data_IF_689541641146
#
_entry.id   IF_689541641146
#
_cell.length_a   1.000
_cell.length_b   1.000
_cell.length_c   1.000
_cell.angle_alpha   90.00
_cell.angle_beta   90.00
_cell.angle_gamma   90.00
#
_symmetry.space_group_name_H-M   'P 1'
#
loop_
_entity.id
_entity.type
_entity.pdbx_description
1 polymer ?
#
# COMPACT_ATOMS: atom_id res chain seq x y z
N UNK A 1 -5.35 7.62 -23.56
CA UNK A 1 -5.42 8.76 -22.32
C UNK A 1 -3.66 8.94 -22.45
N UNK A 2 -3.28 10.24 -22.58
CA UNK A 2 -1.40 10.34 -21.97
C UNK A 2 -1.71 10.31 -20.42
N UNK A 3 -0.49 9.93 -19.88
CA UNK A 3 -0.03 9.65 -18.97
C UNK A 3 0.05 11.20 -18.32
N UNK A 4 -0.24 12.01 -17.32
CA UNK A 4 0.00 13.06 -16.74
C UNK A 4 1.06 12.64 -15.63
N UNK A 5 2.14 13.28 -15.93
CA UNK A 5 3.34 13.42 -14.77
C UNK A 5 2.28 14.38 -13.26
N UNK A 6 1.84 14.34 -12.19
CA UNK A 6 1.59 15.21 -11.08
C UNK A 6 2.87 15.27 -10.42
N UNK A 7 3.53 16.61 -10.60
CA UNK A 7 4.33 17.37 -9.71
C UNK A 7 3.90 17.43 -8.77
N UNK A 8 2.57 17.52 -8.03
CA UNK A 8 2.26 18.33 -6.90
C UNK A 8 2.72 17.26 -5.73
N UNK A 9 3.04 17.75 -4.77
CA UNK A 9 3.83 17.25 -3.26
C UNK A 9 2.80 16.79 -2.87
N UNK A 10 1.08 17.11 -3.24
CA UNK A 10 -0.06 16.85 -2.15
C UNK A 10 -1.21 15.48 -3.23
N UNK A 11 -1.18 14.82 -1.92
CA UNK A 11 -2.60 13.98 -2.63
C UNK A 11 -3.43 14.36 -3.52
N UNK A 12 -4.02 15.21 -2.91
CA UNK A 12 -5.01 15.77 -3.37
C UNK A 12 -4.66 17.40 -3.94
N UNK A 13 -4.57 17.44 -5.20
CA UNK A 13 -4.10 18.78 -5.85
C UNK A 13 -5.00 20.49 -5.23
N UNK A 14 -4.22 21.40 -5.38
CA UNK A 14 -5.19 22.63 -5.21
C UNK A 14 -6.14 22.90 -6.33
N UNK A 15 -6.79 23.56 -5.72
CA UNK A 15 -8.34 23.94 -6.28
C UNK A 15 -7.91 24.07 -8.00
N UNK A 16 -7.15 25.05 -8.21
CA UNK A 16 -7.03 25.63 -9.71
C UNK A 16 -6.59 24.38 -10.28
N UNK A 17 -5.35 23.67 -9.57
CA UNK A 17 -4.86 22.79 -10.72
C UNK A 17 -5.86 21.08 -11.35
N UNK A 18 -6.84 21.21 -9.89
CA UNK A 18 -7.46 20.14 -9.94
C UNK A 18 -8.84 20.39 -11.04
N UNK A 19 -9.21 21.87 -10.79
CA UNK A 19 -10.35 22.13 -12.18
C UNK A 19 -9.47 22.30 -13.73
N UNK A 20 -7.85 22.70 -13.25
CA UNK A 20 -7.37 22.32 -15.05
C UNK A 20 -7.45 21.00 -15.41
N UNK A 21 -6.88 19.92 -14.26
CA UNK A 21 -6.97 18.44 -14.50
C UNK A 21 -8.78 17.95 -15.13
N UNK A 22 -9.53 18.63 -14.38
CA UNK A 22 -11.04 18.46 -14.99
C UNK A 22 -11.42 19.02 -16.04
N UNK A 23 -10.92 19.62 -16.46
CA UNK A 23 -11.64 20.45 -18.27
C UNK A 23 -10.53 19.45 -18.96
N UNK A 24 -8.94 18.87 -18.74
CA UNK A 24 -8.38 18.42 -19.28
C UNK A 24 -8.75 16.47 -20.01
N UNK A 25 -9.14 15.91 -18.61
CA UNK A 25 -9.85 14.59 -18.86
C UNK A 25 -10.79 14.55 -19.46
N UNK A 26 -11.83 16.16 -19.27
CA UNK A 26 -13.26 16.03 -20.14
C UNK A 26 -13.08 16.19 -21.74
N UNK A 27 -11.81 17.16 -21.87
CA UNK A 27 -11.29 17.47 -23.55
C UNK A 27 -10.89 15.98 -24.54
N UNK A 28 -9.93 15.02 -23.03
CA UNK A 28 -9.86 13.76 -23.46
C UNK A 28 -11.13 12.36 -23.66
N UNK A 29 -12.46 13.09 -23.26
CA UNK A 29 -13.16 12.49 -23.44
C UNK A 29 -13.70 11.05 -22.48
N UNK A 30 -12.96 11.37 -20.87
CA UNK A 30 -13.20 10.92 -19.99
C UNK A 30 -14.52 11.06 -19.40
N UNK A 31 -15.25 9.52 -19.05
CA UNK A 31 -16.51 9.68 -18.54
C UNK A 31 -16.46 9.57 -16.87
N UNK A 32 -15.27 8.65 -16.26
CA UNK A 32 -15.06 8.84 -14.98
C UNK A 32 -14.00 9.91 -14.29
N UNK A 33 -13.55 10.47 -13.51
CA UNK A 33 -12.59 10.73 -12.79
C UNK A 33 -12.56 10.06 -11.13
N UNK A 34 -11.45 8.97 -11.10
CA UNK A 34 -11.07 8.69 -9.52
C UNK A 34 -10.21 9.77 -8.99
N UNK A 35 -10.33 9.89 -7.62
CA UNK A 35 -9.95 10.75 -7.10
C UNK A 35 -9.33 10.26 -5.73
N UNK A 36 -8.39 10.46 -4.91
CA UNK A 36 -8.10 10.45 -3.24
C UNK A 36 -8.48 12.18 -2.68
N UNK A 37 -9.35 11.89 -1.39
CA UNK A 37 -10.07 12.80 -1.17
C UNK A 37 -9.48 13.27 0.16
N UNK A 38 -8.47 13.59 0.42
CA UNK A 38 -7.53 13.49 1.24
C UNK A 38 -8.48 14.52 2.37
N UNK A 39 -8.19 14.46 4.13
CA UNK A 39 -9.05 15.38 5.17
C UNK A 39 -8.41 16.75 5.13
N UNK A 40 -7.08 16.65 4.37
CA UNK A 40 -6.07 17.95 4.59
C UNK A 40 -6.90 18.90 3.40
N UNK A 41 -7.14 18.26 2.15
CA UNK A 41 -8.06 18.98 1.19
C UNK A 41 -9.01 19.29 1.77
N UNK A 42 -10.12 18.75 2.51
CA UNK A 42 -11.24 19.15 3.09
C UNK A 42 -10.99 20.58 3.79
N UNK A 43 -9.87 20.21 4.71
CA UNK A 43 -9.19 21.45 5.78
C UNK A 43 -8.80 22.69 5.28
N UNK A 44 -8.11 22.52 4.12
CA UNK A 44 -7.91 23.76 3.45
C UNK A 44 -8.78 24.16 2.03
N UNK A 45 -10.10 23.81 2.32
CA UNK A 45 -11.15 24.21 1.24
C UNK A 45 -11.07 23.82 -0.16
N UNK A 46 -9.80 22.51 -0.42
CA UNK A 46 -9.60 22.32 -1.68
C UNK A 46 -11.07 22.07 -2.37
N UNK A 47 -11.41 21.19 -1.96
CA UNK A 47 -13.05 20.41 -2.77
C UNK A 47 -14.11 20.90 -2.28
N UNK A 48 -14.03 22.47 -1.90
CA UNK A 48 -15.65 22.66 -1.23
C UNK A 48 -16.80 22.74 -2.22
N UNK A 49 -16.37 22.76 -3.51
CA UNK A 49 -17.20 23.44 -4.76
C UNK A 49 -17.43 22.38 -5.56
N UNK A 50 -16.97 20.74 -5.17
CA UNK A 50 -17.17 19.62 -5.97
C UNK A 50 -18.22 18.84 -4.73
N UNK A 51 -19.07 18.34 -6.04
CA UNK A 51 -19.85 17.02 -5.61
C UNK A 51 -19.64 15.89 -6.07
N UNK A 52 -19.73 15.14 -5.46
CA UNK A 52 -19.34 12.99 -6.03
C UNK A 52 -20.70 12.65 -5.88
N UNK A 53 -20.53 11.61 -7.54
CA UNK A 53 -21.38 11.02 -7.89
C UNK A 53 -21.29 9.77 -7.14
N UNK A 54 -19.97 9.30 -6.11
CA UNK A 54 -19.76 8.49 -6.06
C UNK A 54 -18.93 8.27 -4.91
N UNK A 55 -18.68 8.28 -3.37
CA UNK A 55 -18.11 8.40 -2.26
C UNK A 55 -17.69 7.04 -1.44
N UNK A 56 -16.68 6.82 -1.67
CA UNK A 56 -16.35 5.59 -0.76
C UNK A 56 -15.52 5.49 0.56
N UNK A 57 -15.89 5.13 1.81
CA UNK A 57 -15.26 5.00 2.96
C UNK A 57 -15.01 3.40 3.35
N UNK A 58 -13.22 3.83 3.35
CA UNK A 58 -12.57 2.30 3.98
C UNK A 58 -12.60 2.41 5.46
N UNK A 59 -12.18 3.03 5.70
CA UNK A 59 -11.92 3.16 7.60
C UNK A 59 -12.06 4.85 8.14
N UNK A 60 -11.32 4.86 9.14
CA UNK A 60 -10.65 6.05 9.95
C UNK A 60 -9.97 5.48 10.72
N UNK A 61 -8.86 5.50 11.25
CA UNK A 61 -7.84 5.59 11.94
C UNK A 61 -6.88 6.74 12.23
N UNK A 62 -6.57 7.23 13.28
CA UNK A 62 -5.76 8.19 14.13
C UNK A 62 -4.85 8.27 13.49
N UNK A 63 -4.84 9.87 12.45
CA UNK A 63 -3.81 10.11 11.97
C UNK A 63 -3.86 11.88 11.75
N UNK A 64 -2.42 12.57 11.01
CA UNK A 64 -2.83 13.65 10.79
C UNK A 64 -2.79 14.79 12.04
N UNK A 65 -2.73 14.62 13.17
CA UNK A 65 -3.08 15.33 14.28
C UNK A 65 -1.93 16.61 14.43
N UNK A 66 -0.87 16.51 13.58
CA UNK A 66 -0.16 18.06 13.58
C UNK A 66 -1.29 19.04 12.58
N UNK A 67 -1.82 18.17 11.42
CA UNK A 67 -2.64 19.86 10.83
C UNK A 67 -3.64 19.27 11.53
N UNK A 68 -4.86 19.04 11.96
CA UNK A 68 -6.34 18.76 12.32
C UNK A 68 -6.37 19.53 13.61
N UNK A 69 -5.17 19.01 14.72
CA UNK A 69 -5.18 19.33 16.33
C UNK A 69 -6.04 18.45 16.77
N UNK A 70 -7.02 18.30 16.84
CA UNK A 70 -7.71 17.22 17.48
C UNK A 70 -8.46 15.66 16.04
N UNK A 71 -8.54 14.74 17.03
CA UNK A 71 -9.17 13.37 16.38
C UNK A 71 -10.11 13.68 15.99
N UNK A 72 -11.53 14.33 16.26
CA UNK A 72 -12.49 15.32 15.94
C UNK A 72 -12.50 15.62 14.72
N UNK A 73 -11.58 16.61 14.82
CA UNK A 73 -11.39 17.79 13.77
C UNK A 73 -11.26 16.83 12.14
N UNK A 74 -9.98 16.03 12.53
CA UNK A 74 -9.36 15.04 11.92
C UNK A 74 -10.90 14.25 10.77
N UNK A 75 -11.72 13.49 11.69
CA UNK A 75 -13.28 13.20 11.58
C UNK A 75 -13.73 13.86 10.50
N UNK A 76 -14.13 15.34 11.34
CA UNK A 76 -15.06 16.13 10.48
C UNK A 76 -14.71 16.30 9.09
N UNK A 77 -13.64 16.97 9.19
CA UNK A 77 -12.91 16.74 7.98
C UNK A 77 -13.36 15.50 6.94
N UNK A 78 -12.78 14.58 7.21
CA UNK A 78 -13.18 13.13 6.13
C UNK A 78 -14.99 13.13 6.27
N UNK A 79 -15.63 13.31 7.19
CA UNK A 79 -17.25 13.14 6.49
C UNK A 79 -17.68 14.52 5.69
N UNK A 80 -16.90 15.79 5.35
CA UNK A 80 -17.36 16.28 4.20
C UNK A 80 -17.12 15.65 2.88
N UNK A 81 -16.75 14.16 2.61
CA UNK A 81 -16.59 13.73 1.06
C UNK A 81 -18.62 12.92 1.15
N UNK A 82 -18.84 12.85 2.17
CA UNK A 82 -20.01 12.73 2.44
C UNK A 82 -21.40 13.43 2.28
N UNK A 83 -20.84 14.08 3.01
CA UNK A 83 -22.11 15.68 2.38
C UNK A 83 -22.35 15.98 1.57
N UNK A 84 -20.70 16.09 0.67
CA UNK A 84 -20.66 17.02 -0.82
C UNK A 84 -21.15 15.49 -1.69
N UNK A 85 -21.63 14.12 -1.36
CA UNK A 85 -22.24 13.41 -1.96
C UNK A 85 -23.56 14.03 -2.64
N UNK A 86 -23.89 13.57 -4.21
CA UNK A 86 -24.94 14.07 -4.75
C UNK A 86 -26.06 13.26 -3.83
N UNK A 87 -27.07 13.91 -4.12
CA UNK A 87 -28.68 12.78 -3.54
C UNK A 87 -28.95 11.85 -4.56
N UNK A 88 -28.18 12.05 -5.68
CA UNK A 88 -28.69 11.04 -6.28
C UNK A 88 -27.73 10.06 -6.87
N UNK A 89 -26.53 10.51 -6.09
CA UNK A 89 -25.35 9.59 -5.79
C UNK A 89 -25.18 8.70 -4.70
N UNK A 90 -24.10 7.70 -4.53
CA UNK A 90 -24.00 6.75 -3.56
C UNK A 90 -22.93 6.53 -2.52
N UNK A 91 -22.93 6.45 -1.51
CA UNK A 91 -21.90 5.93 -0.66
C UNK A 91 -21.87 4.54 -0.24
N UNK A 92 -20.72 4.15 -0.77
CA UNK A 92 -20.22 3.01 -0.42
C UNK A 92 -19.53 3.01 0.96
N UNK A 93 -19.87 2.25 2.20
CA UNK A 93 -19.41 2.54 2.93
C UNK A 93 -19.11 0.88 4.03
N UNK A 94 -18.33 0.88 4.96
CA UNK A 94 -17.90 -0.60 5.26
C UNK A 94 -18.17 -0.60 6.53
N UNK A 95 -19.21 -1.54 7.24
CA UNK A 95 -20.05 -1.39 7.78
C UNK A 95 -19.32 -1.83 9.13
N UNK A 96 -18.46 -2.77 9.18
CA UNK A 96 -17.32 -2.85 10.28
C UNK A 96 -16.84 -2.18 10.93
N UNK A 97 -16.42 -0.93 9.79
CA UNK A 97 -15.59 -0.32 11.03
C UNK A 97 -16.37 0.63 12.10
N UNK A 98 -15.61 1.00 13.42
CA UNK A 98 -16.44 1.48 14.07
C UNK A 98 -17.16 3.03 13.48
N UNK A 99 -16.16 3.74 12.95
CA UNK A 99 -17.07 4.62 12.54
C UNK A 99 -18.43 5.27 11.38
N UNK A 100 -18.25 3.66 11.13
CA UNK A 100 -19.56 3.50 10.29
C UNK A 100 -20.93 4.06 10.32
N UNK A 101 -21.89 4.46 11.94
CA UNK A 101 -22.73 4.83 12.00
C UNK A 101 -22.42 6.52 11.87
N UNK A 102 -21.71 6.83 12.18
CA UNK A 102 -21.21 8.21 12.50
C UNK A 102 -21.05 8.77 10.76
N UNK A 103 -20.35 7.90 9.84
CA UNK A 103 -20.25 8.45 8.35
C UNK A 103 -21.50 7.95 7.86
N UNK A 104 -22.43 7.28 8.09
CA UNK A 104 -24.05 7.17 7.46
C UNK A 104 -24.90 8.44 7.48
N UNK A 105 -24.29 9.08 8.88
CA UNK A 105 -25.46 9.76 9.48
C UNK A 105 -24.97 11.00 8.28
N UNK A 106 -23.92 11.14 8.24
CA UNK A 106 -23.42 11.76 7.30
C UNK A 106 -23.67 12.20 5.59
N UNK A 107 -23.47 10.87 5.13
CA UNK A 107 -24.13 10.30 3.74
C UNK A 107 -25.30 11.72 2.88
N UNK A 108 -25.39 12.29 2.24
CA UNK A 108 -26.07 12.68 1.39
C UNK A 108 -26.72 12.10 0.13
N UNK A 109 -26.16 11.10 -0.20
CA UNK A 109 -26.38 10.32 -0.67
C UNK A 109 -27.03 8.60 -0.56
N UNK A 110 -27.68 7.75 -1.09
CA UNK A 110 -27.94 6.36 -0.93
C UNK A 110 -26.54 5.67 -0.82
N UNK A 111 -27.10 4.80 0.36
CA UNK A 111 -25.92 3.77 0.92
C UNK A 111 -26.03 3.05 0.80
N UNK A 112 -24.98 1.94 0.07
CA UNK A 112 -24.88 0.79 0.08
C UNK A 112 -23.49 -0.04 0.76
N UNK A 113 -23.43 -1.02 1.47
CA UNK A 113 -22.40 -1.56 2.40
C UNK A 113 -21.46 -2.44 1.85
N UNK A 114 -20.09 -2.58 2.44
CA UNK A 114 -19.67 -3.87 2.19
C UNK A 114 -19.36 -4.63 3.44
N UNK A 115 -19.02 -5.28 4.11
CA UNK A 115 -18.12 -5.88 5.31
C UNK A 115 -18.68 -7.17 5.39
N UNK A 116 -18.38 -7.92 6.56
CA UNK A 116 -18.61 -8.91 6.89
C UNK A 116 -19.77 -9.47 7.68
N UNK A 117 -20.26 -8.23 8.02
CA UNK A 117 -21.93 -8.10 8.59
C UNK A 117 -23.05 -8.90 7.50
N UNK A 118 -23.89 -9.55 7.83
CA UNK A 118 -24.96 -10.52 7.13
C UNK A 118 -25.58 -9.30 6.35
N UNK A 119 -25.68 -8.15 6.98
CA UNK A 119 -27.20 -7.02 6.32
C UNK A 119 -25.98 -6.14 5.15
N UNK A 120 -24.54 -6.38 5.04
CA UNK A 120 -23.97 -5.92 3.79
C UNK A 120 -24.20 -6.25 3.03
N UNK A 121 -24.49 -4.73 1.87
CA UNK A 121 -24.79 -5.03 0.81
C UNK A 121 -24.01 -5.89 -0.26
N UNK A 122 -22.83 -6.22 0.01
CA UNK A 122 -21.47 -6.89 -0.67
C UNK A 122 -20.93 -7.41 0.81
N UNK A 123 -21.31 -9.04 1.23
CA UNK A 123 -20.96 -9.52 2.21
C UNK A 123 -19.42 -10.40 1.84
N UNK A 124 -18.60 -10.50 2.88
CA UNK A 124 -17.18 -10.56 2.77
C UNK A 124 -17.59 -11.73 3.86
N UNK A 125 -18.09 -13.50 2.92
CA UNK A 125 -18.30 -14.30 3.87
C UNK A 125 -16.92 -14.68 4.45
N UNK A 126 -16.02 -15.25 3.50
CA UNK A 126 -14.71 -15.41 4.27
C UNK A 126 -13.78 -15.17 3.11
N UNK A 127 -12.50 -15.88 3.48
CA UNK A 127 -10.94 -15.54 2.88
C UNK A 127 -10.01 -16.37 3.64
N UNK A 128 -9.24 -16.91 2.51
CA UNK A 128 -7.78 -17.40 2.78
C UNK A 128 -7.27 -16.52 1.87
N UNK A 129 -6.12 -16.53 2.66
CA UNK A 129 -5.11 -15.74 2.37
C UNK A 129 -3.89 -16.65 1.91
N UNK A 130 -3.21 -17.10 0.81
CA UNK A 130 -1.89 -17.95 0.27
C UNK A 130 -0.71 -16.89 -0.30
N UNK A 131 0.48 -17.88 0.36
CA UNK A 131 1.76 -16.88 -0.09
C UNK A 131 1.80 -15.90 -1.68
N UNK A 132 0.51 -16.95 -2.44
CA UNK A 132 0.63 -16.00 -4.20
C UNK A 132 -0.46 -15.10 -4.61
N UNK A 133 -1.54 -15.25 -3.20
CA UNK A 133 -2.92 -14.98 -3.67
C UNK A 133 -3.83 -14.67 -2.82
N UNK A 134 -4.98 -14.43 -2.47
CA UNK A 134 -6.19 -14.36 -1.83
C UNK A 134 -7.15 -14.98 -2.21
N UNK A 135 -7.72 -15.90 -2.17
CA UNK A 135 -9.19 -16.64 -2.16
C UNK A 135 -10.36 -16.10 -1.45
N UNK A 136 -11.16 -15.69 -2.06
CA UNK A 136 -12.37 -14.45 -1.17
C UNK A 136 -13.62 -15.29 -1.42
N UNK A 137 -14.50 -15.51 -1.08
CA UNK A 137 -15.76 -15.38 -1.21
C UNK A 137 -16.99 -14.11 -0.49
N UNK A 138 -17.29 -13.66 -1.44
CA UNK A 138 -18.08 -12.42 -1.59
C UNK A 138 -19.57 -13.21 -1.71
N UNK A 139 -20.57 -12.70 -0.72
CA UNK A 139 -22.25 -12.63 -1.53
C UNK A 139 -22.85 -11.48 -1.52
N UNK A 140 -22.86 -11.23 -2.75
CA UNK A 140 -23.67 -9.87 -2.95
C UNK A 140 -25.53 -10.62 -3.57
N UNK A 141 -26.20 -9.80 -3.53
CA UNK A 141 -27.71 -10.09 -3.12
C UNK A 141 -28.03 -11.78 -2.78
N UNK A 142 -28.32 -12.18 -3.50
CA UNK A 142 -28.22 -14.12 -2.93
C UNK A 142 -27.55 -14.98 -3.83
N UNK A 143 -26.23 -14.19 -4.23
CA UNK A 143 -25.10 -15.62 -4.88
C UNK A 143 -23.92 -15.10 -4.30
N UNK A 144 -23.63 -16.22 -4.10
CA UNK A 144 -21.95 -16.67 -3.56
C UNK A 144 -21.17 -16.13 -4.79
N UNK A 145 -19.62 -15.25 -4.94
CA UNK A 145 -19.03 -14.94 -5.78
C UNK A 145 -17.26 -15.73 -5.22
N UNK A 146 -17.22 -16.97 -5.72
CA UNK A 146 -15.55 -16.69 -5.86
C UNK A 146 -14.79 -15.47 -6.09
N UNK A 147 -13.94 -15.18 -5.39
CA UNK A 147 -13.15 -14.67 -6.06
C UNK A 147 -11.03 -14.90 -6.03
N UNK A 148 -11.02 -15.05 -6.71
CA UNK A 148 -9.20 -15.28 -6.82
C UNK A 148 -8.26 -13.86 -6.72
N UNK A 149 -7.86 -13.56 -5.89
CA UNK A 149 -6.95 -11.93 -6.59
C UNK A 149 -5.35 -12.38 -5.62
N UNK A 150 -4.59 -11.70 -7.07
CA UNK A 150 -3.68 -11.71 -6.38
C UNK A 150 -3.03 -10.47 -5.29
N UNK A 151 -3.95 -9.27 -4.84
CA UNK A 151 -3.64 -9.09 -3.63
C UNK A 151 -4.04 -9.56 -2.81
N UNK A 152 -2.67 -9.21 -1.87
CA UNK A 152 -2.61 -9.89 -0.28
C UNK A 152 -3.14 -9.43 0.83
N UNK A 153 -3.25 -10.15 1.51
CA UNK A 153 -4.01 -9.52 3.12
C UNK A 153 -5.17 -9.11 3.44
N UNK A 154 -5.45 -9.12 4.50
CA UNK A 154 -6.74 -8.83 4.90
C UNK A 154 -7.99 -7.72 4.71
N UNK A 155 -6.51 -6.61 4.66
CA UNK A 155 -7.22 -5.25 4.26
C UNK A 155 -7.59 -5.01 2.80
N UNK A 156 -7.02 -6.02 1.89
CA UNK A 156 -7.09 -5.86 0.58
C UNK A 156 -8.56 -6.76 -0.23
N UNK A 157 -8.65 -7.24 0.86
CA UNK A 157 -10.33 -8.18 1.11
C UNK A 157 -11.45 -6.74 1.30
N UNK A 158 -11.19 -6.35 2.05
CA UNK A 158 -11.89 -4.95 1.99
C UNK A 158 -12.05 -3.83 0.81
N UNK A 159 -10.77 -3.54 0.58
CA UNK A 159 -10.39 -2.47 -0.40
C UNK A 159 -11.10 -3.57 -1.65
N UNK A 160 -10.72 -4.63 -2.04
CA UNK A 160 -11.90 -5.05 -3.26
C UNK A 160 -13.09 -4.98 -3.02
N UNK A 161 -13.83 -5.26 -2.05
CA UNK A 161 -15.04 -5.37 -1.69
C UNK A 161 -15.56 -3.71 -2.05
N UNK A 162 -14.97 -3.01 -1.36
CA UNK A 162 -14.94 -1.61 -1.78
C UNK A 162 -15.24 -0.98 -3.09
N UNK A 163 -14.03 -1.57 -3.84
CA UNK A 163 -13.80 -1.44 -5.28
C UNK A 163 -14.94 -1.86 -6.30
N UNK A 164 -14.76 -3.10 -5.50
CA UNK A 164 -16.23 -3.92 -6.36
C UNK A 164 -17.62 -3.11 -6.68
N UNK A 165 -18.36 -3.12 -5.55
CA UNK A 165 -19.60 -2.20 -5.06
C UNK A 165 -19.09 -0.96 -5.66
N UNK A 166 -18.07 -0.12 -5.54
CA UNK A 166 -18.13 1.24 -6.23
C UNK A 166 -18.08 0.62 -7.62
N UNK A 167 -17.48 0.12 -8.11
CA UNK A 167 -18.08 -0.06 -9.48
C UNK A 167 -19.10 -0.53 -10.07
N UNK A 168 -19.78 -1.81 -9.75
CA UNK A 168 -21.38 -1.76 -9.40
C UNK A 168 -22.10 -0.89 -9.11
N UNK A 169 -21.85 0.27 -8.24
CA UNK A 169 -22.93 1.54 -7.86
C UNK A 169 -22.92 2.46 -8.99
N UNK A 170 -21.97 2.51 -9.91
CA UNK A 170 -21.36 3.51 -11.33
C UNK A 170 -22.15 2.52 -12.89
N UNK A 171 -22.68 1.81 -12.49
CA UNK A 171 -23.29 1.05 -13.66
C UNK A 171 -22.39 -0.11 -14.47
N UNK A 172 -21.29 -0.72 -14.00
CA UNK A 172 -20.28 -1.45 -14.32
C UNK A 172 -21.17 -2.92 -14.24
N UNK A 173 -21.02 -3.60 -14.52
CA UNK A 173 -21.77 -5.40 -15.14
C UNK A 173 -20.90 -6.16 -13.95
N UNK A 174 -21.25 -6.68 -13.13
CA UNK A 174 -20.56 -7.45 -11.96
C UNK A 174 -19.36 -8.69 -12.78
N UNK A 175 -19.54 -9.12 -13.89
CA UNK A 175 -18.94 -10.19 -14.56
C UNK A 175 -17.82 -9.51 -14.95
N UNK A 176 -18.23 -8.24 -15.53
CA UNK A 176 -16.92 -6.80 -16.24
C UNK A 176 -15.97 -6.61 -15.05
N UNK A 177 -16.66 -6.06 -13.91
CA UNK A 177 -15.85 -5.57 -12.49
C UNK A 177 -14.80 -7.41 -12.30
N UNK A 178 -15.60 -8.40 -12.10
CA UNK A 178 -14.89 -9.50 -11.96
C UNK A 178 -14.00 -9.82 -12.27
N UNK A 179 -13.73 -9.67 -13.77
CA UNK A 179 -12.62 -9.72 -14.61
C UNK A 179 -11.29 -9.36 -14.91
N UNK A 180 -11.72 -8.05 -13.97
CA UNK A 180 -10.63 -6.85 -14.16
C UNK A 180 -9.41 -7.31 -12.71
N UNK A 181 -10.01 -8.15 -11.57
CA UNK A 181 -9.66 -8.74 -10.51
C UNK A 181 -8.32 -9.35 -10.37
N UNK A 182 -8.38 -10.42 -11.67
CA UNK A 182 -6.62 -10.86 -11.84
C UNK A 182 -5.66 -10.39 -12.29
N UNK A 183 -5.96 -9.04 -12.89
CA UNK A 183 -5.06 -8.16 -13.20
C UNK A 183 -4.84 -7.16 -12.35
N UNK A 184 -5.65 -6.94 -11.31
CA UNK A 184 -4.94 -5.56 -10.38
C UNK A 184 -3.53 -5.80 -9.64
N UNK A 185 -2.55 -5.27 -9.77
CA UNK A 185 -1.24 -4.48 -9.22
C UNK A 185 -1.36 -3.61 -8.75
N UNK A 186 -1.16 -3.86 -6.82
CA UNK A 186 -0.44 -2.39 -6.57
C UNK A 186 0.53 -2.31 -6.12
N UNK A 187 1.55 -1.41 -7.25
CA UNK A 187 3.31 -1.70 -6.86
C UNK A 187 3.15 -0.68 -5.74
N UNK A 188 4.80 -1.68 -5.02
CA UNK A 188 5.14 -0.98 -3.57
C UNK A 188 4.92 -1.40 -2.49
N UNK A 189 3.40 -2.05 -2.50
CA UNK A 189 2.19 -2.31 -1.46
C UNK A 189 1.80 -3.65 -1.25
N UNK A 190 2.33 -4.63 -1.01
CA UNK A 190 2.28 -6.06 -0.12
C UNK A 190 2.43 -6.54 -1.85
N UNK A 191 3.36 -6.12 -2.54
CA UNK A 191 3.81 -6.45 -4.02
C UNK A 191 4.47 -7.72 -4.43
N UNK A 192 4.21 -9.10 -4.58
CA UNK A 192 4.60 -10.04 -4.79
C UNK A 192 4.85 -10.02 -6.28
N UNK A 193 6.43 -10.34 -6.24
CA UNK A 193 7.19 -10.24 -7.56
C UNK A 193 6.64 -11.48 -8.37
N UNK A 194 5.96 -11.54 -9.57
CA UNK A 194 6.59 -12.97 -10.37
C UNK A 194 7.49 -13.32 -11.16
N UNK A 195 8.44 -14.08 -10.15
CA UNK A 195 9.59 -14.68 -10.71
C UNK A 195 10.42 -15.86 -10.94
N UNK A 196 9.05 -16.70 -11.01
CA UNK A 196 9.21 -18.14 -11.44
C UNK A 196 10.58 -18.89 -10.74
N UNK A 197 10.52 -18.63 -9.13
CA UNK A 197 11.45 -19.45 -8.06
C UNK A 197 11.08 -20.09 -7.19
N UNK A 198 11.33 -21.06 -6.58
CA UNK A 198 10.84 -21.60 -5.52
C UNK A 198 11.12 -20.74 -4.09
N UNK A 199 11.11 -19.81 -4.13
CA UNK A 199 10.93 -18.55 -2.62
C UNK A 199 10.10 -17.64 -3.18
N UNK A 200 9.73 -16.78 -2.91
CA UNK A 200 8.59 -15.71 -2.82
C UNK A 200 9.42 -14.47 -2.78
N UNK A 201 9.62 -13.38 -3.41
CA UNK A 201 10.08 -11.99 -3.47
C UNK A 201 9.05 -10.69 -3.43
N UNK A 202 9.25 -9.96 -2.25
CA UNK A 202 7.84 -8.95 -1.75
C UNK A 202 8.74 -7.40 -2.06
N UNK A 203 7.67 -6.74 -2.48
CA UNK A 203 7.93 -5.37 -2.27
C UNK A 203 7.07 -4.66 -1.56
N UNK A 204 7.53 -3.85 -0.37
CA UNK A 204 6.56 -2.95 0.28
C UNK A 204 7.37 -1.68 0.40
N UNK A 205 6.26 -0.26 0.77
CA UNK A 205 6.46 0.84 1.21
C UNK A 205 6.75 0.75 2.68
N UNK A 206 6.36 -0.21 3.70
CA UNK A 206 6.83 -0.53 4.77
C UNK A 206 7.94 0.47 5.55
N UNK A 207 8.28 1.00 6.07
CA UNK A 207 9.19 1.94 6.48
C UNK A 207 9.13 2.56 8.01
N UNK A 208 7.76 2.24 9.05
CA UNK A 208 7.94 2.75 10.45
C UNK A 208 8.00 1.46 10.81
N UNK A 209 8.12 1.80 12.20
CA UNK A 209 8.17 0.26 13.33
C UNK A 209 6.53 -0.39 13.14
N UNK A 210 5.80 0.35 13.33
CA UNK A 210 4.21 -0.15 12.86
C UNK A 210 4.03 -0.70 11.74
N UNK A 211 4.03 0.03 10.69
CA UNK A 211 4.17 -0.58 9.39
C UNK A 211 4.59 -1.97 8.94
N UNK A 212 6.13 -1.99 9.59
CA UNK A 212 6.72 -2.79 9.33
C UNK A 212 6.56 -4.35 10.44
N UNK A 213 5.81 -4.16 11.68
CA UNK A 213 5.51 -4.98 12.82
C UNK A 213 4.14 -5.81 11.77
N UNK A 214 3.29 -4.68 11.62
CA UNK A 214 2.18 -4.99 11.01
C UNK A 214 2.66 -6.52 9.61
N UNK A 215 3.14 -5.41 8.98
CA UNK A 215 3.52 -6.53 7.24
C UNK A 215 4.48 -7.68 8.21
N UNK A 216 5.45 -8.07 9.21
CA UNK A 216 5.86 -9.11 9.87
C UNK A 216 4.76 -9.76 10.23
N UNK A 217 3.75 -9.86 10.94
CA UNK A 217 2.78 -10.43 11.61
C UNK A 217 1.94 -11.01 10.51
N UNK A 218 1.68 -10.23 9.16
CA UNK A 218 1.09 -10.78 7.86
C UNK A 218 2.04 -11.65 7.21
N UNK A 219 3.34 -11.62 7.12
CA UNK A 219 4.13 -12.91 6.71
C UNK A 219 4.25 -14.11 7.58
N UNK A 220 4.10 -13.88 8.88
CA UNK A 220 4.27 -14.83 10.11
C UNK A 220 2.98 -16.12 9.55
N UNK A 221 1.79 -15.25 8.94
CA UNK A 221 0.39 -15.96 8.50
C UNK A 221 0.37 -16.83 7.09
N UNK A 222 1.31 -16.72 6.58
CA UNK A 222 1.70 -17.35 5.50
C UNK A 222 2.46 -18.80 5.68
N UNK A 223 2.38 -19.59 5.14
CA UNK A 223 2.71 -20.94 4.64
C UNK A 223 4.21 -21.02 4.06
N UNK A 224 5.30 -20.35 5.12
CA UNK A 224 6.78 -19.63 4.46
C UNK A 224 8.06 -20.64 5.49
N UNK A 225 8.54 -20.77 5.09
CA UNK A 225 10.48 -21.13 5.83
C UNK A 225 10.74 -20.45 6.73
N UNK A 226 11.47 -19.19 5.99
CA UNK A 226 12.07 -17.33 6.84
C UNK A 226 11.51 -16.59 5.85
N UNK A 227 11.86 -15.84 6.46
CA UNK A 227 11.59 -14.36 6.35
C UNK A 227 13.01 -13.35 5.99
N UNK A 228 13.37 -13.02 5.02
CA UNK A 228 14.17 -12.25 4.96
C UNK A 228 14.23 -11.00 4.57
N UNK A 229 14.99 -10.07 5.11
CA UNK A 229 14.12 -8.38 5.35
C UNK A 229 15.46 -7.50 4.65
N UNK A 230 15.43 -7.11 3.38
CA UNK A 230 16.27 -5.71 3.35
C UNK A 230 15.22 -4.60 3.44
N UNK A 231 15.57 -3.60 4.69
CA UNK A 231 15.38 -2.34 4.70
C UNK A 231 16.86 -1.55 5.05
N UNK A 232 16.48 -0.26 4.27
CA UNK A 232 16.93 1.57 4.67
C UNK A 232 16.79 1.98 5.61
N UNK A 233 17.23 2.85 5.75
CA UNK A 233 16.00 4.46 6.31
C UNK A 233 17.01 5.54 5.73
N UNK A 234 16.03 6.74 5.58
CA UNK A 234 16.43 7.61 4.81
C UNK A 234 17.13 8.88 5.92
N UNK A 235 18.17 9.29 4.96
CA UNK A 235 19.10 10.11 5.75
C UNK A 235 18.16 11.64 5.62
N UNK A 236 18.35 12.66 6.90
CA UNK A 236 18.05 13.84 6.89
C UNK A 236 16.20 13.71 7.23
N UNK A 237 16.18 12.71 8.11
CA UNK A 237 14.68 11.94 8.65
C UNK A 237 14.75 12.04 9.68
N UNK A 238 13.65 11.45 10.71
CA UNK A 238 13.59 11.23 11.67
C UNK A 238 14.41 10.02 12.31
N UNK A 239 15.66 10.30 12.45
CA UNK A 239 16.45 9.22 12.90
C UNK A 239 16.12 8.38 14.88
N UNK A 240 15.79 9.21 15.05
CA UNK A 240 15.14 8.66 16.07
C UNK A 240 14.05 6.90 15.95
N UNK A 241 13.85 6.81 14.83
CA UNK A 241 12.90 5.88 14.86
C UNK A 241 13.91 4.60 13.99
N UNK A 242 14.98 5.09 14.10
CA UNK A 242 16.18 3.89 13.13
C UNK A 242 16.31 2.70 14.11
N UNK A 243 16.81 3.47 15.64
CA UNK A 243 16.57 1.89 16.36
C UNK A 243 15.81 1.03 16.58
N UNK A 244 14.85 1.53 16.22
CA UNK A 244 13.21 1.09 16.60
C UNK A 244 12.65 -0.28 15.58
N UNK A 245 13.04 0.63 14.16
CA UNK A 245 13.17 0.14 13.06
C UNK A 245 14.14 -1.41 13.05
N UNK A 246 15.40 -1.16 13.44
CA UNK A 246 15.80 -2.28 13.62
C UNK A 246 16.38 -3.41 14.44
N UNK A 247 15.20 -2.81 15.84
CA UNK A 247 14.96 -3.63 16.91
C UNK A 247 13.46 -4.81 16.24
N UNK A 248 12.41 -3.99 15.55
CA UNK A 248 11.54 -4.99 15.37
C UNK A 248 11.78 -5.79 13.56
N UNK A 249 12.70 -5.33 13.14
CA UNK A 249 13.19 -6.41 11.85
C UNK A 249 13.75 -7.43 12.44
N UNK A 250 15.06 -7.31 13.18
CA UNK A 250 15.50 -8.75 14.28
C UNK A 250 15.02 -9.63 14.92
N UNK A 251 13.79 -8.88 15.76
CA UNK A 251 12.93 -9.95 16.18
C UNK A 251 11.41 -10.59 15.90
N UNK A 252 11.20 -9.67 14.71
CA UNK A 252 10.30 -10.61 13.73
C UNK A 252 10.79 -11.34 12.48
N UNK A 253 12.04 -11.37 11.86
CA UNK A 253 12.80 -11.75 10.97
C UNK A 253 13.72 -12.86 11.24
N UNK A 254 13.55 -13.86 10.08
CA UNK A 254 14.42 -14.89 10.46
C UNK A 254 15.76 -13.92 9.96
N UNK A 255 15.90 -13.26 9.36
CA UNK A 255 17.08 -12.59 9.44
C UNK A 255 17.31 -11.08 8.41
N UNK A 256 18.04 -10.13 8.85
CA UNK A 256 18.07 -8.54 8.08
C UNK A 256 18.95 -8.73 7.06
N UNK A 257 19.51 -7.69 6.22
CA UNK A 257 20.22 -6.71 5.71
C UNK A 257 20.01 -5.67 5.60
N UNK A 258 20.87 -4.78 6.59
CA UNK A 258 20.38 -3.23 6.65
C UNK A 258 21.13 -2.29 5.76
N UNK A 259 20.44 -1.68 5.16
CA UNK A 259 21.16 -1.20 3.98
C UNK A 259 21.29 0.47 4.15
N UNK A 260 21.10 1.49 2.94
CA UNK A 260 20.87 2.44 3.28
C UNK A 260 19.48 2.91 2.10
N UNK A 261 18.35 3.50 2.23
CA UNK A 261 17.67 3.91 1.93
C UNK A 261 17.80 5.26 0.33
N UNK A 262 17.52 6.54 0.94
CA UNK A 262 17.68 7.91 0.73
C UNK A 262 18.55 8.60 1.03
N UNK A 263 20.03 8.10 0.98
CA UNK A 263 21.50 8.58 2.56
C UNK A 263 21.36 10.15 2.07
N UNK A 264 21.05 11.07 1.04
CA UNK A 264 21.12 11.84 0.85
C UNK A 264 22.48 12.75 1.61
N UNK A 265 23.15 13.61 1.88
CA UNK A 265 24.04 14.30 3.00
C UNK A 265 24.44 13.89 3.29
N UNK A 266 23.86 12.32 4.29
CA UNK A 266 24.02 11.77 5.77
C UNK A 266 25.52 10.74 5.26
N UNK A 267 26.17 10.13 5.72
CA UNK A 267 27.18 8.87 5.43
C UNK A 267 26.05 7.82 5.53
N UNK A 268 26.35 6.95 4.84
CA UNK A 268 25.24 5.52 4.81
C UNK A 268 25.34 4.53 5.89
N UNK A 269 26.94 4.69 6.36
CA UNK A 269 27.41 3.79 7.08
C UNK A 269 27.00 4.07 8.96
N UNK A 270 27.08 5.56 8.90
CA UNK A 270 26.64 6.47 9.94
C UNK A 270 24.46 6.01 10.00
N UNK A 271 23.91 5.80 9.35
CA UNK A 271 22.36 5.29 9.10
C UNK A 271 22.12 4.13 9.77
N UNK A 272 23.02 2.94 8.81
CA UNK A 272 22.91 1.85 9.36
C UNK A 272 23.79 1.16 10.90
N UNK A 273 25.10 2.23 11.21
CA UNK A 273 24.99 1.98 12.59
C UNK A 273 24.02 2.97 13.59
N UNK A 274 23.30 3.72 13.32
CA UNK A 274 22.03 4.05 14.10
C UNK A 274 21.05 2.90 14.00
N UNK A 275 20.71 2.22 13.05
CA UNK A 275 19.99 1.10 12.56
C UNK A 275 20.20 0.29 13.81
N UNK A 276 21.52 -0.35 13.93
CA UNK A 276 21.63 -1.22 14.87
C UNK A 276 22.16 -1.11 16.31
N UNK A 277 21.73 0.21 16.84
CA UNK A 277 22.66 0.77 17.93
C UNK A 277 22.17 -0.02 19.22
N UNK A 278 20.92 -0.45 19.11
CA UNK A 278 20.31 -1.07 20.47
C UNK A 278 20.32 -2.42 20.37
N UNK A 279 20.73 -2.95 18.75
CA UNK A 279 20.57 -4.92 19.00
C UNK A 279 21.99 -5.39 18.59
N UNK A 280 23.12 -4.30 18.34
CA UNK A 280 24.73 -4.81 17.93
C UNK A 280 25.12 -6.15 18.52
N UNK A 281 24.71 -5.96 20.01
CA UNK A 281 25.53 -6.68 21.33
C UNK A 281 24.41 -8.46 21.57
N UNK A 282 23.32 -7.75 21.03
CA UNK A 282 22.46 -8.85 21.37
C UNK A 282 21.59 -9.92 20.68
N UNK A 283 21.36 -9.33 19.01
CA UNK A 283 20.98 -10.21 17.67
C UNK A 283 22.19 -10.44 16.96
N UNK A 284 22.18 -11.68 15.99
CA UNK A 284 23.14 -12.03 15.22
C UNK A 284 22.38 -12.50 13.96
N UNK A 285 21.05 -12.17 13.80
CA UNK A 285 20.54 -12.34 12.70
C UNK A 285 20.44 -11.48 11.89
N UNK A 286 21.77 -10.36 11.41
CA UNK A 286 21.60 -9.22 10.52
C UNK A 286 23.03 -9.72 10.43
N UNK A 287 22.71 -8.68 9.21
CA UNK A 287 24.07 -7.89 8.51
C UNK A 287 24.05 -7.02 7.85
N UNK A 288 25.14 -5.98 7.51
CA UNK A 288 25.42 -4.15 7.00
C UNK A 288 25.99 -4.72 5.41
N UNK A 289 25.21 -4.48 4.63
CA UNK A 289 24.89 -4.38 3.03
C UNK A 289 25.08 -2.90 2.76
N UNK A 290 26.03 -2.01 2.65
CA UNK A 290 25.83 -0.51 2.34
C UNK A 290 25.09 -0.45 1.23
N UNK A 291 25.57 -0.74 -0.25
CA UNK A 291 24.60 -1.14 -1.03
C UNK A 291 23.45 -1.89 -1.61
N UNK A 292 22.63 -1.04 -1.39
CA UNK A 292 21.12 -1.15 -1.27
C UNK A 292 20.88 -2.29 -2.73
N UNK A 293 21.25 -2.43 -4.04
CA UNK A 293 21.39 -3.71 -4.71
C UNK A 293 22.34 -4.67 -4.48
N UNK A 294 23.46 -4.39 -3.93
CA UNK A 294 23.97 -5.50 -3.67
C UNK A 294 23.51 -5.96 -2.23
N UNK A 295 22.83 -5.16 -1.50
CA UNK A 295 21.87 -5.88 -0.34
C UNK A 295 20.47 -7.12 -0.90
N UNK A 296 19.92 -6.25 -1.95
CA UNK A 296 18.63 -7.21 -2.62
C UNK A 296 19.74 -8.49 -3.62
N UNK A 297 20.88 -7.85 -3.95
CA UNK A 297 21.26 -9.55 -4.49
C UNK A 297 21.62 -10.51 -3.45
N UNK A 298 22.19 -9.98 -2.38
CA UNK A 298 22.52 -10.98 -1.20
C UNK A 298 21.24 -11.56 -0.67
N UNK A 299 20.11 -11.12 -0.66
CA UNK A 299 18.77 -11.40 -0.29
C UNK A 299 18.86 -12.45 -0.96
N UNK A 300 17.90 -12.17 -1.90
CA UNK A 300 18.19 -13.38 -3.06
C UNK A 300 19.06 -14.06 -3.37
N UNK A 301 19.75 -14.23 -3.31
CA UNK A 301 21.03 -15.04 -3.36
C UNK A 301 21.24 -16.34 -1.77
N UNK A 302 20.42 -15.52 -0.50
CA UNK A 302 20.12 -16.52 0.39
C UNK A 302 19.34 -17.71 0.69
N UNK A 303 17.83 -16.83 -0.07
CA UNK A 303 16.74 -17.66 -0.52
C UNK A 303 16.48 -19.11 -0.56
N UNK A 304 15.70 -19.81 -0.08
CA UNK A 304 15.62 -21.29 -0.49
C UNK A 304 13.98 -21.49 -0.40
N UNK A 305 14.00 -22.76 -1.11
CA UNK A 305 12.32 -23.18 -1.52
C UNK A 305 11.23 -22.73 0.13
N UNK A 306 10.45 -22.28 -0.46
CA UNK A 306 9.19 -21.33 0.08
C UNK A 306 10.15 -20.24 1.59
N UNK A 307 11.10 -19.81 1.00
CA UNK A 307 11.70 -18.06 2.11
C UNK A 307 10.83 -17.56 1.08
N UNK A 308 10.55 -16.62 2.22
CA UNK A 308 10.15 -14.70 1.20
C UNK A 308 11.54 -13.85 1.68
N UNK A 309 12.03 -12.95 0.57
CA UNK A 309 12.34 -12.42 0.58
C UNK A 309 11.71 -10.68 0.64
N UNK A 310 11.84 -9.88 1.57
CA UNK A 310 11.03 -8.39 1.75
C UNK A 310 11.75 -7.16 1.39
N UNK A 311 11.69 -6.43 0.40
CA UNK A 311 12.17 -5.56 -0.01
C UNK A 311 11.51 -4.20 0.85
N UNK A 312 11.69 -3.65 1.64
CA UNK A 312 10.73 -2.35 2.22
C UNK A 312 11.80 -1.29 2.49
N UNK A 313 11.21 -0.54 2.50
CA UNK A 313 11.05 1.48 2.37
C UNK A 313 10.68 2.37 1.76
N UNK A 314 11.14 1.43 0.08
CA UNK A 314 11.07 2.28 -1.16
C UNK A 314 9.79 2.06 -1.73
N UNK A 315 9.14 1.16 -1.77
CA UNK A 315 7.71 0.27 -2.14
C UNK A 315 8.02 0.74 -3.55
N UNK A 316 6.97 1.57 -4.51
CA UNK A 316 7.23 2.14 -5.90
C UNK A 316 8.00 3.16 -6.16
N UNK A 317 8.58 4.10 -4.92
CA UNK A 317 9.64 4.53 -5.83
C UNK A 317 10.52 4.62 -6.85
N UNK A 318 10.91 5.11 -8.08
CA UNK A 318 11.56 5.33 -9.09
C UNK A 318 13.12 6.11 -8.89
N UNK A 319 13.30 6.65 -7.66
CA UNK A 319 14.64 7.38 -7.21
C UNK A 319 15.39 6.49 -5.90
N UNK A 320 16.64 7.49 -6.05
CA UNK A 320 17.60 7.61 -4.72
C UNK A 320 18.36 8.53 -4.49
N UNK A 321 18.04 9.04 -3.55
CA UNK A 321 18.66 10.55 -3.12
C UNK A 321 19.80 10.21 -2.43
N UNK A 322 21.25 10.37 -3.26
CA UNK A 322 22.20 10.49 -2.56
C UNK A 322 22.93 11.81 -2.89
N UNK A 323 24.38 12.18 -1.70
CA UNK A 323 24.61 13.01 -1.79
C UNK A 323 25.37 14.19 -3.20
N UNK A 324 25.72 13.11 -4.01
CA UNK A 324 25.85 13.59 -5.25
C UNK A 324 24.90 14.07 -6.51
N UNK A 325 23.51 13.72 -5.73
CA UNK A 325 22.09 14.18 -6.97
C UNK A 325 21.29 12.76 -6.60
N UNK A 326 20.22 12.91 -7.76
CA UNK A 326 18.95 12.02 -7.33
C UNK A 326 19.86 10.82 -8.66
N UNK A 327 19.18 9.89 -8.70
CA UNK A 327 19.53 8.46 -8.87
C UNK A 327 18.34 7.96 -9.94
N UNK A 328 18.01 7.28 -11.02
CA UNK A 328 16.82 6.04 -11.29
C UNK A 328 17.12 5.22 -10.56
N UNK A 329 16.29 4.77 -9.66
CA UNK A 329 16.40 3.42 -8.81
C UNK A 329 15.07 2.76 -8.53
N UNK A 330 14.68 1.09 -8.61
CA UNK A 330 13.26 1.23 -8.42
C UNK A 330 14.10 -0.55 -7.79
N UNK A 331 12.84 -0.83 -6.49
CA UNK A 331 13.29 -1.97 -5.95
C UNK A 331 12.64 -3.16 -6.64
N UNK A 332 11.43 -3.01 -7.42
CA UNK A 332 11.08 -3.83 -8.31
C UNK A 332 12.13 -4.60 -9.50
N UNK A 333 12.44 -3.85 -10.16
CA UNK A 333 13.51 -3.97 -11.17
C UNK A 333 14.96 -4.51 -10.48
N UNK A 334 15.56 -3.77 -9.44
CA UNK A 334 16.83 -4.47 -9.01
C UNK A 334 16.49 -6.03 -8.53
N UNK A 335 15.31 -6.45 -7.17
CA UNK A 335 14.56 -7.61 -7.54
C UNK A 335 14.74 -8.67 -8.71
N UNK A 336 14.43 -7.91 -10.33
CA UNK A 336 13.70 -8.89 -11.02
C UNK A 336 15.46 -8.79 -11.72
N UNK A 337 16.44 -8.39 -11.41
CA UNK A 337 17.75 -8.10 -12.10
C UNK A 337 18.21 -9.03 -11.19
N UNK A 338 18.22 -9.08 -9.79
CA UNK A 338 18.74 -10.08 -9.08
C UNK A 338 18.71 -11.31 -9.09
N UNK A 339 17.24 -11.83 -9.15
CA UNK A 339 16.82 -13.27 -9.76
C UNK A 339 17.45 -13.56 -11.02
N UNK A 340 17.53 -12.75 -12.33
CA UNK A 340 17.98 -12.75 -13.27
C UNK A 340 19.79 -13.54 -13.09
N UNK A 341 20.31 -12.68 -12.31
CA UNK A 341 21.54 -12.58 -12.40
C UNK A 341 21.66 -14.74 -11.19
N UNK A 342 21.11 -14.51 -10.63
CA UNK A 342 21.13 -15.69 -9.79
C UNK A 342 20.61 -17.04 -10.56
N UNK A 343 19.95 -17.03 -11.73
CA UNK A 343 19.48 -18.10 -12.29
C UNK A 343 20.41 -18.43 -14.07
N UNK A 344 20.97 -17.22 -13.41
CA UNK A 344 22.61 -17.16 -15.12
C UNK A 344 23.29 -18.14 -14.33
N UNK A 345 23.94 -17.87 -13.38
CA UNK A 345 25.15 -18.32 -12.14
C UNK A 345 24.91 -19.79 -11.66
N UNK A 346 23.25 -20.23 -12.11
CA UNK A 346 22.88 -21.64 -11.40
C UNK A 346 22.82 -22.42 -12.79
N UNK A 347 23.11 -21.53 -14.43
CA UNK A 347 22.73 -22.63 -15.51
C UNK A 347 21.34 -22.34 -15.40
N UNK A 348 20.58 -21.91 -15.03
CA UNK A 348 18.75 -22.15 -15.64
C UNK A 348 18.27 -21.17 -16.47
N UNK A 349 19.28 -20.24 -16.95
CA UNK A 349 18.88 -19.18 -18.02
C UNK A 349 20.30 -19.69 -18.80
N UNK A 350 20.15 -19.74 -20.39
CA UNK A 350 21.13 -18.64 -20.87
C UNK A 350 21.11 -17.75 -21.52
#
# INVERSE_FOLDING_TARGET
CAKFSNDNPNTTPDSHLLYSYFREFLDCGCKYVMMEASSEAFFRNRLETIQFDLSVYTNITSEHLNIHGTFENYVACKLCLFKQTKKDGTCVLNVDDPYYEQVKAACNGKVVTYGQDASATLQIVDYKVYPTHTLIHYKYRDEVIEVDSPLLGDFNVYNLAAGLLGALSVGVPLEQALSRIPNIKISGRLDLLTTNTPYYVMVDYAHTPNGITKLLNFVHTLDINRSIVVIGQAGERDSIKRPQVGEVVVKNASHAIFTYEDPRSEDPKDICNDIIKTIKDTYHNYEIVIDRREAIQKAIDMAEEKDIVLILGKGNETYQKLKTGTIYFNDEEEAYQAVANRKMREGVLN
#
